data_IF_462151071752
#
_entry.id   IF_462151071752
#
_cell.length_a   1.000
_cell.length_b   1.000
_cell.length_c   1.000
_cell.angle_alpha   90.00
_cell.angle_beta   90.00
_cell.angle_gamma   90.00
#
_symmetry.space_group_name_H-M   'P 1'
#
loop_
_entity.id
_entity.type
_entity.pdbx_description
1 polymer ?
#
# COMPACT_ATOMS: atom_id res chain seq x y z
N UNK A 1 13.07 -14.71 -5.17
CA UNK A 1 12.92 -14.08 -3.83
C UNK A 1 13.01 -14.11 -2.71
N UNK A 2 14.30 -13.93 -2.04
CA UNK A 2 14.52 -14.59 -0.82
C UNK A 2 13.86 -14.14 0.58
N UNK A 3 12.85 -13.53 0.68
CA UNK A 3 11.97 -13.39 1.73
C UNK A 3 11.65 -14.34 1.67
N UNK A 4 10.06 -14.55 0.32
CA UNK A 4 8.96 -14.97 0.33
C UNK A 4 9.46 -17.13 0.27
N UNK A 5 10.62 -17.14 0.24
CA UNK A 5 11.31 -17.84 0.46
C UNK A 5 11.61 -18.12 1.56
N UNK A 6 12.09 -17.49 2.67
CA UNK A 6 11.87 -17.22 4.03
C UNK A 6 10.76 -17.65 4.52
N UNK A 7 9.46 -16.94 4.23
CA UNK A 7 8.41 -17.16 4.71
C UNK A 7 8.27 -18.67 4.53
N UNK A 8 8.28 -19.15 3.42
CA UNK A 8 7.90 -20.35 3.28
C UNK A 8 8.79 -21.54 3.71
N UNK A 9 9.81 -21.48 4.26
CA UNK A 9 10.66 -22.12 5.17
C UNK A 9 9.59 -22.57 6.62
N UNK A 10 9.73 -20.76 7.08
CA UNK A 10 8.83 -21.10 8.04
C UNK A 10 7.60 -21.80 8.07
N UNK A 11 7.13 -21.51 7.63
CA UNK A 11 5.21 -22.79 7.27
C UNK A 11 5.48 -23.63 7.19
N UNK A 12 6.60 -24.42 6.23
CA UNK A 12 6.31 -25.45 6.26
C UNK A 12 7.49 -26.24 6.42
N UNK A 13 8.30 -25.63 8.12
CA UNK A 13 9.00 -26.85 9.09
C UNK A 13 7.59 -27.54 9.40
N UNK A 14 7.89 -28.88 10.65
CA UNK A 14 7.41 -29.49 11.22
C UNK A 14 7.03 -29.06 12.41
N UNK A 15 7.70 -27.67 13.01
CA UNK A 15 7.04 -27.09 13.76
C UNK A 15 6.65 -25.73 12.65
N UNK A 16 6.07 -25.00 12.86
CA UNK A 16 5.55 -23.46 12.09
C UNK A 16 6.04 -22.82 13.08
N UNK A 17 7.08 -21.87 12.56
CA UNK A 17 7.17 -20.62 12.93
C UNK A 17 6.52 -19.58 12.62
N UNK A 18 5.59 -19.19 12.92
CA UNK A 18 4.26 -18.05 12.88
C UNK A 18 4.84 -17.05 13.04
N UNK A 19 5.51 -16.31 13.77
CA UNK A 19 6.27 -15.35 13.98
C UNK A 19 7.36 -14.60 13.15
N UNK A 20 8.29 -15.98 12.93
CA UNK A 20 9.67 -15.23 11.53
C UNK A 20 8.43 -15.01 10.31
N UNK A 21 7.41 -16.43 10.23
CA UNK A 21 6.39 -15.95 9.06
C UNK A 21 5.82 -14.66 8.85
N UNK A 22 5.26 -14.02 9.37
CA UNK A 22 5.08 -12.91 10.01
C UNK A 22 6.22 -11.61 9.84
N UNK A 23 7.07 -11.79 10.00
CA UNK A 23 8.12 -10.92 10.09
C UNK A 23 8.64 -10.89 8.59
N UNK A 24 8.83 -12.14 7.55
CA UNK A 24 8.94 -11.76 6.35
C UNK A 24 8.20 -11.46 5.42
N UNK A 25 6.79 -11.78 5.73
CA UNK A 25 5.45 -11.29 5.45
C UNK A 25 5.39 -9.51 5.52
N UNK A 26 6.00 -9.35 6.19
CA UNK A 26 5.70 -7.91 6.84
C UNK A 26 7.47 -6.83 5.65
N UNK A 27 8.02 -7.76 6.11
CA UNK A 27 9.15 -7.30 5.05
C UNK A 27 8.77 -7.48 3.40
N UNK A 28 7.90 -8.68 2.65
CA UNK A 28 7.92 -8.13 1.58
C UNK A 28 6.98 -7.31 1.46
N UNK A 29 5.81 -6.57 2.14
CA UNK A 29 4.98 -5.54 1.81
C UNK A 29 5.36 -4.43 2.46
N UNK A 30 6.67 -4.09 3.25
CA UNK A 30 7.66 -2.93 3.56
C UNK A 30 8.15 -2.60 1.77
N UNK A 31 8.83 -3.85 0.97
CA UNK A 31 9.55 -3.73 0.27
C UNK A 31 9.32 -3.16 -1.10
N UNK A 32 7.75 -4.00 -1.22
CA UNK A 32 6.87 -3.35 -2.04
C UNK A 32 6.10 -2.31 -2.12
N UNK A 33 5.94 -1.66 -0.67
CA UNK A 33 5.43 -0.47 -0.39
C UNK A 33 6.15 0.37 -0.62
N UNK A 34 7.77 0.02 -0.85
CA UNK A 34 8.90 1.23 -1.46
C UNK A 34 8.82 1.45 -3.00
N UNK A 35 8.68 0.00 -3.31
CA UNK A 35 8.59 0.22 -4.90
C UNK A 35 7.83 1.15 -5.43
N UNK A 36 6.05 0.98 -4.83
CA UNK A 36 5.24 1.74 -5.39
C UNK A 36 5.29 2.59 -4.90
N UNK A 37 5.79 3.51 -3.99
CA UNK A 37 6.16 4.70 -3.56
C UNK A 37 6.95 5.45 -4.71
N UNK A 38 7.94 4.81 -4.84
CA UNK A 38 9.27 5.48 -6.09
C UNK A 38 8.17 5.30 -7.25
N UNK A 39 7.70 4.26 -7.63
CA UNK A 39 6.45 4.84 -8.94
C UNK A 39 5.99 5.74 -8.83
N UNK A 40 5.05 5.75 -7.68
CA UNK A 40 3.86 7.06 -7.56
C UNK A 40 4.18 8.19 -7.54
N UNK A 41 6.27 8.40 -6.80
CA UNK A 41 6.35 9.80 -7.15
C UNK A 41 6.77 9.97 -7.94
N UNK A 42 6.96 9.23 -9.08
CA UNK A 42 7.97 9.41 -10.26
C UNK A 42 6.32 10.05 -10.74
N UNK A 43 5.58 9.45 -11.20
CA UNK A 43 4.61 9.95 -11.66
C UNK A 43 4.09 11.28 -11.44
N UNK A 44 3.86 11.60 -10.14
CA UNK A 44 3.52 13.12 -9.36
C UNK A 44 4.64 13.72 -10.18
N UNK A 45 6.18 13.53 -10.61
CA UNK A 45 6.95 14.73 -10.78
C UNK A 45 6.82 14.83 -12.19
N UNK A 46 6.05 13.80 -13.02
CA UNK A 46 6.13 13.91 -14.63
C UNK A 46 4.51 14.50 -14.39
N UNK A 47 3.29 14.48 -13.82
CA UNK A 47 2.57 14.94 -13.90
C UNK A 47 2.95 16.80 -14.05
N UNK A 48 3.42 16.95 -12.97
CA UNK A 48 3.96 18.06 -12.32
C UNK A 48 4.61 18.88 -13.77
N UNK A 49 6.01 18.23 -14.14
CA UNK A 49 6.47 19.12 -15.63
C UNK A 49 5.95 19.21 -16.93
N UNK A 50 4.72 17.88 -16.81
CA UNK A 50 3.95 18.00 -17.91
C UNK A 50 2.88 17.46 -17.99
N UNK A 51 1.95 17.65 -17.80
CA UNK A 51 0.86 16.98 -17.25
C UNK A 51 0.40 16.10 -18.89
N UNK A 52 -0.33 15.06 -17.90
CA UNK A 52 -0.92 14.09 -18.98
C UNK A 52 -1.71 13.08 -18.55
N UNK A 53 -2.98 13.48 -18.40
CA UNK A 53 -3.72 12.53 -17.66
C UNK A 53 -3.93 10.90 -17.40
N UNK A 54 -3.03 10.25 -18.62
CA UNK A 54 -2.99 9.26 -18.70
C UNK A 54 -1.98 9.10 -17.62
N UNK A 55 -0.68 9.59 -17.33
CA UNK A 55 0.33 9.53 -16.89
C UNK A 55 -0.32 9.72 -15.70
N UNK A 56 -0.72 10.53 -15.53
CA UNK A 56 -1.14 10.79 -14.06
C UNK A 56 -2.20 9.37 -13.39
N UNK A 57 -3.08 9.06 -14.50
CA UNK A 57 -3.48 8.37 -13.98
C UNK A 57 -2.98 6.77 -13.61
N UNK A 58 -2.10 6.56 -14.09
CA UNK A 58 -0.74 5.08 -13.96
C UNK A 58 -0.31 5.68 -12.35
N UNK A 59 0.21 6.82 -12.42
CA UNK A 59 0.85 7.26 -10.64
C UNK A 59 -0.66 6.41 -9.44
N UNK A 60 -1.80 7.25 -9.93
CA UNK A 60 -3.02 6.70 -9.05
C UNK A 60 -3.04 5.07 -9.35
N UNK A 61 -2.60 4.39 -10.27
CA UNK A 61 -2.92 3.37 -9.97
C UNK A 61 -1.83 2.39 -9.31
N UNK A 62 -0.64 2.66 -9.26
CA UNK A 62 0.43 2.25 -8.55
C UNK A 62 0.64 2.70 -7.20
N UNK A 63 0.33 3.97 -6.55
CA UNK A 63 -0.22 4.54 -5.63
C UNK A 63 -1.26 3.18 -4.73
N UNK A 64 -2.29 3.33 -5.20
CA UNK A 64 -3.44 2.40 -5.24
C UNK A 64 -3.02 1.08 -4.38
N UNK A 65 -2.39 0.42 -4.72
CA UNK A 65 -2.22 -0.76 -4.67
C UNK A 65 -1.54 -0.90 -3.11
N UNK A 66 -0.78 0.26 -2.36
CA UNK A 66 0.03 0.74 -1.18
C UNK A 66 -0.76 1.55 -0.15
N UNK A 67 -2.16 2.03 -0.67
CA UNK A 67 -2.45 3.12 -0.25
C UNK A 67 -2.78 2.92 1.35
N UNK A 68 -3.20 2.13 1.33
CA UNK A 68 -3.94 1.01 2.75
C UNK A 68 -3.29 0.73 3.64
N UNK A 69 -1.70 -0.02 3.32
CA UNK A 69 -0.57 -0.08 3.97
C UNK A 69 0.04 1.33 4.70
N UNK A 70 0.42 2.32 3.86
CA UNK A 70 0.83 3.53 3.86
C UNK A 70 -0.30 4.35 5.18
N UNK A 71 -1.35 4.50 4.52
CA UNK A 71 -2.37 5.11 5.98
C UNK A 71 -2.77 4.30 7.17
N UNK A 72 -2.16 3.04 7.00
CA UNK A 72 -2.04 2.51 8.37
C UNK A 72 -0.96 2.58 9.48
N UNK A 73 0.17 3.01 8.73
CA UNK A 73 1.49 3.61 9.49
C UNK A 73 1.40 5.46 9.34
N UNK A 74 0.60 6.52 8.47
CA UNK A 74 1.54 7.48 8.11
C UNK A 74 -0.23 8.13 7.19
N UNK A 75 -1.21 8.52 7.93
CA UNK A 75 -2.30 8.86 7.41
C UNK A 75 -2.57 10.28 6.26
N UNK A 76 -1.42 11.39 6.98
CA UNK A 76 -1.12 12.33 6.34
C UNK A 76 -0.60 12.20 5.02
N UNK A 77 0.64 11.49 5.56
CA UNK A 77 1.28 11.18 3.81
C UNK A 77 0.43 10.35 3.11
N UNK A 78 0.18 9.08 3.29
CA UNK A 78 -1.07 8.63 2.39
C UNK A 78 -2.08 9.88 1.79
N UNK A 79 -3.05 10.69 2.48
CA UNK A 79 -3.99 11.79 2.24
C UNK A 79 -2.85 12.40 0.89
N UNK A 80 -1.76 13.09 1.23
CA UNK A 80 -1.06 13.69 0.40
C UNK A 80 -0.80 13.58 -0.94
N UNK A 81 -0.55 11.91 -0.98
CA UNK A 81 -0.23 11.40 -1.99
C UNK A 81 -1.77 11.00 -3.15
N UNK A 82 -2.75 10.66 -2.10
CA UNK A 82 -4.25 10.89 -2.75
C UNK A 82 -4.32 11.78 -3.41
N UNK A 83 -4.26 13.08 -3.23
CA UNK A 83 -4.57 14.29 -3.18
C UNK A 83 -4.01 14.83 -4.36
N UNK A 84 -2.40 14.54 -4.63
CA UNK A 84 -1.58 14.64 -5.69
C UNK A 84 -2.09 13.87 -6.50
N UNK A 85 -2.11 12.58 -6.86
CA UNK A 85 -2.75 11.78 -7.42
C UNK A 85 -4.48 11.40 -7.82
N UNK A 86 -4.97 12.43 -7.39
CA UNK A 86 -6.21 12.54 -7.47
C UNK A 86 -6.85 12.48 -8.75
N UNK A 87 -7.13 11.58 -9.96
CA UNK A 87 -7.54 11.11 -11.10
C UNK A 87 -8.25 12.69 -11.44
N UNK A 88 -9.34 12.69 -10.55
CA UNK A 88 -10.29 14.28 -11.01
C UNK A 88 -9.23 15.46 -11.96
N UNK A 89 -8.03 15.82 -11.44
CA UNK A 89 -7.45 16.87 -11.88
C UNK A 89 -7.17 16.72 -13.15
N UNK A 90 -6.74 17.90 -13.89
CA UNK A 90 -6.75 17.99 -14.86
C UNK A 90 -5.12 18.97 -14.94
N UNK A 91 -4.69 19.08 -13.66
CA UNK A 91 -2.82 19.71 -13.61
C UNK A 91 -2.24 19.36 -12.43
N UNK A 92 -1.04 19.44 -11.86
CA UNK A 92 -0.60 19.17 -11.20
C UNK A 92 0.14 20.27 -10.43
N UNK A 93 -0.07 21.05 -9.51
CA UNK A 93 0.67 22.49 -9.31
C UNK A 93 1.59 21.72 -9.19
N UNK A 94 3.12 23.21 -9.40
CA UNK A 94 4.05 23.22 -9.42
C UNK A 94 4.20 23.06 -7.56
N UNK A 95 5.58 22.23 -7.45
CA UNK A 95 5.89 22.20 -5.55
C UNK A 95 5.10 21.16 -5.34
N UNK A 96 4.28 20.20 -5.99
CA UNK A 96 3.26 19.61 -5.09
C UNK A 96 3.90 17.85 -5.15
N UNK A 97 5.32 17.82 -6.31
CA UNK A 97 5.88 16.61 -6.26
C UNK A 97 6.95 16.81 -5.08
N UNK A 98 7.85 17.96 -4.60
CA UNK A 98 8.48 17.72 -3.44
C UNK A 98 7.68 18.07 -2.34
N UNK A 99 6.45 18.36 -2.20
CA UNK A 99 5.83 18.42 -0.55
C UNK A 99 5.00 16.98 -0.50
N UNK A 100 4.89 16.11 -1.40
CA UNK A 100 4.44 14.47 -1.21
C UNK A 100 5.39 14.06 -0.76
N UNK A 101 6.70 14.27 -1.85
CA UNK A 101 8.28 13.39 -1.61
C UNK A 101 8.14 13.70 0.04
N UNK A 102 8.35 14.90 0.71
CA UNK A 102 8.62 14.91 2.11
C UNK A 102 7.72 14.25 3.24
N UNK A 103 6.67 14.46 2.36
CA UNK A 103 5.65 13.23 3.57
C UNK A 103 5.88 11.86 3.37
N UNK A 104 6.48 11.47 2.30
CA UNK A 104 6.36 10.20 2.23
C UNK A 104 7.71 9.55 3.00
N UNK A 105 9.28 10.79 2.94
CA UNK A 105 10.17 10.49 3.61
C UNK A 105 10.08 10.16 5.30
N UNK A 106 8.84 11.38 5.54
CA UNK A 106 8.37 11.44 6.49
C UNK A 106 7.67 9.49 7.22
N UNK A 107 7.18 9.18 6.28
CA UNK A 107 6.22 7.81 6.60
C UNK A 107 7.29 6.72 6.63
N UNK A 108 8.52 6.74 5.70
CA UNK A 108 9.21 5.77 6.21
C UNK A 108 9.51 5.04 7.30
N UNK A 109 9.90 5.80 8.23
CA UNK A 109 10.34 5.36 9.42
C UNK A 109 9.43 5.01 10.15
N UNK A 110 8.46 5.31 9.93
CA UNK A 110 6.96 4.96 10.53
C UNK A 110 6.34 3.27 10.04
N UNK A 111 6.31 2.97 8.88
CA UNK A 111 6.74 1.93 8.23
C UNK A 111 7.81 0.71 8.55
N UNK A 112 8.72 1.31 9.27
CA UNK A 112 10.05 0.63 9.56
C UNK A 112 11.25 0.74 8.66
N UNK A 113 11.24 1.61 7.08
CA UNK A 113 12.01 1.91 6.25
C UNK A 113 13.41 2.89 6.39
N UNK A 114 14.32 2.83 6.38
CA UNK A 114 15.18 3.92 5.93
C UNK A 114 14.75 5.05 4.93
N UNK A 115 14.79 5.98 4.90
CA UNK A 115 14.32 7.50 4.32
C UNK A 115 15.32 7.82 2.84
N UNK A 116 16.36 7.22 3.42
CA UNK A 116 17.34 6.50 2.34
C UNK A 116 17.18 5.55 1.29
N UNK A 117 16.29 5.00 1.91
CA UNK A 117 15.71 3.43 0.62
C UNK A 117 14.92 4.17 -0.51
N UNK A 118 14.41 5.69 -0.46
CA UNK A 118 13.66 6.43 -1.03
C UNK A 118 14.65 6.32 -2.35
N UNK A 119 16.05 6.50 -2.49
CA UNK A 119 17.01 7.29 -3.11
C UNK A 119 16.20 8.39 -3.95
N UNK A 120 17.08 8.61 -5.18
CA UNK A 120 16.68 9.30 -6.14
C UNK A 120 16.33 8.56 -7.25
N UNK A 121 15.46 9.57 -8.68
CA UNK A 121 14.96 8.75 -9.69
C UNK A 121 16.43 9.31 -10.33
N UNK A 122 16.61 8.40 -11.44
CA UNK A 122 17.65 8.58 -12.54
C UNK A 122 17.32 9.49 -13.46
N UNK A 123 15.93 9.24 -13.89
CA UNK A 123 15.65 10.79 -14.66
C UNK A 123 14.68 11.78 -14.00
N UNK A 124 15.08 11.92 -12.40
CA UNK A 124 14.68 13.32 -11.83
C UNK A 124 14.97 14.19 -12.29
N UNK A 125 14.18 15.49 -12.58
CA UNK A 125 14.29 16.93 -12.86
C UNK A 125 13.96 17.71 -11.90
N UNK A 126 13.14 17.28 -10.81
CA UNK A 126 12.93 18.09 -9.38
C UNK A 126 13.19 17.36 -8.07
N UNK A 127 13.96 16.33 -8.20
CA UNK A 127 14.77 15.63 -6.70
C UNK A 127 15.68 16.57 -6.33
N UNK A 128 16.53 17.44 -7.11
CA UNK A 128 17.41 17.96 -6.80
C UNK A 128 16.75 19.58 -5.82
N UNK A 129 16.14 20.19 -6.61
CA UNK A 129 15.73 21.25 -5.93
C UNK A 129 14.60 20.73 -4.95
N UNK A 130 14.50 19.93 -4.32
CA UNK A 130 13.14 19.37 -2.84
C UNK A 130 14.32 19.40 -2.04
N UNK A 131 13.31 20.23 -0.72
CA UNK A 131 14.17 19.96 0.57
C UNK A 131 14.23 18.65 1.17
N UNK A 132 15.13 18.05 1.31
CA UNK A 132 15.60 16.64 2.06
C UNK A 132 16.09 16.65 3.26
N UNK A 133 15.01 16.59 4.25
CA UNK A 133 14.92 16.49 5.43
C UNK A 133 14.70 14.85 6.01
N UNK A 134 15.44 14.07 5.24
CA UNK A 134 15.54 12.82 6.17
C UNK A 134 16.49 12.38 7.37
N UNK A 135 15.78 13.00 8.40
CA UNK A 135 16.40 13.27 9.21
C UNK A 135 16.90 12.42 10.92
N UNK A 136 16.27 10.72 10.11
CA UNK A 136 15.95 9.45 10.52
C UNK A 136 16.84 8.23 9.76
N UNK A 137 18.18 8.33 10.47
CA UNK A 137 18.62 6.68 10.04
C UNK A 137 18.53 6.05 10.43
N UNK A 138 17.18 5.42 10.31
CA UNK A 138 16.82 3.91 10.98
C UNK A 138 17.59 3.06 10.00
N UNK A 139 18.47 2.63 10.38
CA UNK A 139 19.42 1.63 9.62
C UNK A 139 18.29 0.44 9.41
N UNK A 140 17.94 0.44 8.08
CA UNK A 140 16.97 -0.90 7.07
C UNK A 140 18.02 -2.25 7.32
N UNK A 141 17.68 -3.08 8.31
CA UNK A 141 18.11 -4.31 8.82
C UNK A 141 16.69 -4.86 8.04
N UNK A 142 17.05 -5.49 6.82
CA UNK A 142 16.02 -6.20 6.38
C UNK A 142 16.44 -7.57 6.69
N UNK A 143 15.75 -8.30 7.77
CA UNK A 143 16.32 -9.93 7.87
C UNK A 143 16.73 -10.77 6.73
N UNK A 144 17.91 -11.27 6.93
CA UNK A 144 18.27 -12.20 5.55
C UNK A 144 17.46 -13.17 4.78
N UNK A 145 17.20 -13.05 3.99
CA UNK A 145 16.38 -13.70 2.95
C UNK A 145 16.61 -15.44 3.18
N UNK A 146 16.28 -16.26 2.39
CA UNK A 146 16.51 -17.56 2.19
C UNK A 146 16.67 -18.01 0.98
N UNK A 147 17.64 -19.20 1.01
CA UNK A 147 17.67 -19.79 -0.10
C UNK A 147 16.29 -20.60 -0.67
N UNK A 148 16.12 -21.04 -1.87
CA UNK A 148 14.65 -21.88 -2.15
C UNK A 148 14.58 -23.23 -1.16
N UNK A 149 13.42 -22.84 -0.84
CA UNK A 149 12.64 -24.52 -0.11
C UNK A 149 12.89 -25.23 -1.22
N UNK A 150 13.17 -26.49 -0.51
CA UNK A 150 12.72 -27.74 -1.25
C UNK A 150 11.35 -27.89 -2.07
N UNK A 151 11.08 -28.45 -3.38
CA UNK A 151 9.50 -28.43 -3.64
C UNK A 151 8.79 -29.60 -2.75
N UNK A 152 7.59 -29.43 -2.76
CA UNK A 152 6.82 -30.07 -1.90
C UNK A 152 6.70 -31.23 -2.95
N UNK A 153 7.23 -32.74 -2.56
CA UNK A 153 6.07 -33.60 -3.55
C UNK A 153 4.52 -33.49 -3.01
N UNK A 154 3.98 -33.53 -4.20
CA UNK A 154 2.75 -33.49 -4.26
C UNK A 154 1.82 -35.01 -3.96
N UNK A 155 2.65 -35.43 -3.26
CA UNK A 155 1.50 -36.82 -2.69
C UNK A 155 0.51 -36.28 -2.11
N UNK A 156 -0.46 -37.04 -2.29
CA UNK A 156 -1.98 -36.51 -1.98
C UNK A 156 -2.44 -35.57 -0.85
N UNK A 157 -2.70 -34.15 -1.45
CA UNK A 157 -2.84 -33.13 -0.59
C UNK A 157 -4.15 -33.76 -0.39
N UNK A 158 -4.23 -34.23 1.38
CA UNK A 158 -5.30 -33.58 1.81
C UNK A 158 -6.10 -32.11 1.75
N UNK A 159 -7.47 -31.56 1.65
CA UNK A 159 -7.81 -30.57 0.95
C UNK A 159 -7.90 -29.77 2.05
N UNK A 160 -7.01 -28.88 2.98
CA UNK A 160 -7.04 -28.11 4.09
C UNK A 160 -8.59 -27.39 4.00
N UNK A 161 -9.37 -27.87 4.25
CA UNK A 161 -10.61 -26.78 4.32
C UNK A 161 -10.80 -25.58 5.19
N UNK A 162 -10.14 -24.87 4.92
CA UNK A 162 -10.17 -23.27 5.68
C UNK A 162 -11.29 -22.76 5.47
N UNK A 163 -12.47 -23.60 5.87
CA UNK A 163 -14.06 -23.14 6.13
C UNK A 163 -13.94 -22.53 7.43
N UNK A 164 -13.89 -21.37 7.48
CA UNK A 164 -14.22 -20.63 8.73
C UNK A 164 -14.91 -20.77 10.11
N UNK A 165 -15.01 -20.94 11.11
CA UNK A 165 -16.01 -20.93 11.90
C UNK A 165 -16.52 -19.43 11.84
N UNK A 166 -17.36 -19.44 10.24
CA UNK A 166 -18.15 -17.91 10.41
C UNK A 166 -19.17 -17.49 11.51
N UNK A 167 -18.78 -18.37 12.21
CA UNK A 167 -20.14 -18.01 13.56
C UNK A 167 -19.59 -17.31 14.59
N UNK A 168 -17.71 -16.69 14.65
CA UNK A 168 -17.78 -16.16 16.24
C UNK A 168 -17.50 -14.85 15.31
N UNK A 169 -16.68 -14.68 14.36
CA UNK A 169 -16.76 -13.67 13.75
C UNK A 169 -17.84 -12.31 13.92
N UNK A 170 -18.98 -12.99 12.88
CA UNK A 170 -20.22 -12.46 12.97
C UNK A 170 -20.88 -12.04 14.27
N UNK A 171 -20.83 -13.05 15.24
CA UNK A 171 -21.00 -12.56 16.32
C UNK A 171 -20.29 -11.49 16.88
N UNK A 172 -19.37 -11.56 17.23
CA UNK A 172 -18.45 -9.99 17.62
C UNK A 172 -18.92 -8.77 16.88
N UNK A 173 -19.12 -9.01 15.51
CA UNK A 173 -19.35 -7.42 14.73
C UNK A 173 -20.67 -7.20 14.98
N UNK A 174 -21.81 -8.03 15.24
CA UNK A 174 -23.18 -7.64 15.67
C UNK A 174 -23.60 -7.65 16.77
N UNK A 175 -21.76 -8.14 18.03
CA UNK A 175 -22.07 -7.17 19.01
C UNK A 175 -21.36 -5.59 19.46
N UNK A 176 -21.03 -5.95 18.23
CA UNK A 176 -19.97 -4.42 18.48
C UNK A 176 -20.89 -3.21 17.88
N UNK A 177 -22.42 -3.32 16.59
CA UNK A 177 -23.14 -2.80 16.39
C UNK A 177 -24.05 -2.69 17.46
N UNK A 178 -24.22 -3.86 18.29
CA UNK A 178 -25.30 -3.46 19.45
C UNK A 178 -24.91 -2.40 20.48
N UNK A 179 -23.24 -2.53 20.82
CA UNK A 179 -23.18 -1.15 21.51
C UNK A 179 -23.29 0.14 21.22
N UNK A 180 -23.43 0.51 19.87
CA UNK A 180 -23.41 1.84 19.74
C UNK A 180 -25.38 2.61 19.43
N UNK A 181 -25.87 1.71 19.81
CA UNK A 181 -27.36 2.07 19.74
C UNK A 181 -27.95 2.75 20.94
N UNK A 182 -27.19 3.14 21.86
CA UNK A 182 -27.66 3.56 23.61
C UNK A 182 -27.25 4.60 23.25
N UNK A 183 -26.56 5.51 22.89
CA UNK A 183 -25.74 6.74 22.94
C UNK A 183 -26.41 8.00 21.83
N UNK A 184 -27.70 8.16 21.06
CA UNK A 184 -27.57 9.15 20.48
C UNK A 184 -29.56 8.87 20.27
N UNK A 185 -29.63 9.17 21.88
CA UNK A 185 -31.54 9.39 21.66
C UNK A 185 -31.98 11.21 22.15
N UNK A 186 -31.04 12.02 21.43
CA UNK A 186 -31.32 13.62 21.20
C UNK A 186 -31.01 14.10 20.25
N UNK A 187 -31.77 14.73 19.24
CA UNK A 187 -31.66 15.72 17.95
C UNK A 187 -31.67 15.12 17.02
N UNK A 188 -33.15 14.70 16.73
CA UNK A 188 -33.90 14.86 15.24
C UNK A 188 -34.09 16.28 14.90
N UNK A 189 -33.34 16.70 14.12
CA UNK A 189 -33.76 17.93 13.04
C UNK A 189 -33.56 17.16 11.27
N UNK A 190 -34.21 17.41 11.18
CA UNK A 190 -34.73 16.36 9.30
C UNK A 190 -33.65 17.36 8.27
N UNK A 191 -33.19 16.52 7.41
CA UNK A 191 -33.05 16.81 5.97
C UNK A 191 -33.31 15.62 5.42
N UNK A 192 -34.07 15.49 4.03
CA UNK A 192 -34.71 14.72 3.30
C UNK A 192 -33.55 15.02 2.20
N UNK A 193 -32.94 13.66 1.63
CA UNK A 193 -32.26 13.99 0.25
C UNK A 193 -32.67 12.92 -0.94
N UNK A 194 -33.31 12.91 -1.47
CA UNK A 194 -33.85 11.98 -2.53
C UNK A 194 -32.59 11.31 -3.35
N UNK A 195 -32.96 10.28 -3.48
CA UNK A 195 -31.59 9.40 -4.06
C UNK A 195 -31.39 9.65 -5.77
N UNK A 196 -30.30 9.41 -6.41
CA UNK A 196 -30.17 8.93 -7.85
C UNK A 196 -28.78 7.76 -7.84
N UNK A 197 -29.23 6.63 -8.36
CA UNK A 197 -28.62 5.95 -8.44
C UNK A 197 -28.20 6.18 -10.12
N UNK A 198 -26.74 5.55 -9.65
CA UNK A 198 -25.38 5.65 -11.26
C UNK A 198 -24.93 4.01 -11.37
N UNK A 199 -24.83 3.61 -12.33
CA UNK A 199 -24.36 1.76 -12.79
C UNK A 199 -23.16 2.00 -12.91
N UNK A 200 -22.87 1.10 -12.48
CA UNK A 200 -21.16 0.83 -12.31
C UNK A 200 -21.12 0.24 -14.15
N UNK A 201 -20.35 0.48 -14.94
CA UNK A 201 -19.78 -0.27 -15.89
C UNK A 201 -18.53 -0.74 -15.04
N UNK A 202 -17.88 -2.02 -15.36
CA UNK A 202 -16.92 -2.87 -15.90
C UNK A 202 -15.96 -2.97 -17.07
N UNK A 203 -14.70 -2.41 -16.67
CA UNK A 203 -13.71 -2.26 -17.82
C UNK A 203 -12.96 -3.42 -17.37
N UNK A 204 -12.64 -4.39 -18.65
CA UNK A 204 -11.62 -5.58 -18.64
C UNK A 204 -10.47 -4.90 -19.01
N UNK A 205 -9.62 -5.27 -17.99
CA UNK A 205 -8.12 -5.53 -18.01
C UNK A 205 -7.41 -6.44 -18.91
N UNK A 206 -7.18 -6.64 -20.28
CA UNK A 206 -6.32 -7.28 -21.00
C UNK A 206 -4.81 -6.76 -21.37
N UNK A 207 -4.22 -7.58 -21.11
CA UNK A 207 -2.22 -7.82 -21.45
C UNK A 207 -1.71 -6.45 -21.49
N UNK A 208 -0.78 -6.41 -20.19
CA UNK A 208 0.62 -6.07 -20.66
C UNK A 208 2.27 -6.99 -19.95
N UNK A 209 2.92 -7.39 -20.62
CA UNK A 209 3.66 -8.31 -20.58
C UNK A 209 4.56 -7.53 -21.70
N UNK A 210 5.67 -6.77 -21.55
CA UNK A 210 7.00 -6.26 -22.39
C UNK A 210 6.89 -4.50 -22.21
N UNK A 211 7.91 -4.97 -21.57
CA UNK A 211 9.05 -3.33 -21.04
C UNK A 211 9.58 -3.53 -20.04
N UNK A 212 10.77 -4.19 -19.40
CA UNK A 212 11.61 -4.07 -18.54
C UNK A 212 12.78 -4.74 -19.11
N UNK A 213 13.91 -3.85 -20.13
CA UNK A 213 14.87 -4.15 -20.31
C UNK A 213 15.96 -2.45 -19.83
#
# INVERSE_FOLDING_TARGET
MPQFNAGLHFVRNSTANLTNAIRARDTIYKLWALTYIRAALKYVELSETSYNGKVHAEGFAWYMAIDGFVASYHASAAKAMRDALNISKSSVPSGTFCAVREQMLQALPAMGLDCKALGTFKDSTLTASCPSVCNVSATLQLPAGRSPAAAVNAGASSKIDCSAAAGTAAAAAAAAAGAESKQTSAMSAAVSFSGASMPLMAVSLAAWATVWS
#
